data_IF_932527639932
#
_entry.id   IF_932527639932
#
_cell.length_a   1.000
_cell.length_b   1.000
_cell.length_c   1.000
_cell.angle_alpha   90.00
_cell.angle_beta   90.00
_cell.angle_gamma   90.00
#
_symmetry.space_group_name_H-M   'P 1'
#
loop_
_entity.id
_entity.type
_entity.pdbx_description
1 polymer ?
#
# COMPACT_ATOMS: atom_id res chain seq x y z
N UNK A 1 -0.68 3.47 37.55
CA UNK A 1 0.79 3.21 37.29
C UNK A 1 1.19 1.97 37.57
N UNK A 2 0.61 1.44 36.12
CA UNK A 2 1.18 -0.52 36.27
C UNK A 2 2.46 -0.74 36.28
N UNK A 3 3.28 0.12 36.17
CA UNK A 3 4.99 -0.08 36.06
C UNK A 3 5.35 -0.23 37.74
N UNK A 4 4.76 -0.21 38.45
CA UNK A 4 5.17 0.10 39.80
C UNK A 4 4.84 -1.07 40.58
N UNK A 5 3.66 -2.03 40.50
CA UNK A 5 3.15 -3.01 40.96
C UNK A 5 4.58 -4.23 41.20
N UNK A 6 5.38 -4.34 42.08
CA UNK A 6 6.79 -4.93 42.36
C UNK A 6 5.83 -6.88 42.15
N UNK A 7 5.03 -7.12 42.77
CA UNK A 7 4.43 -8.29 43.04
C UNK A 7 3.72 -8.84 41.81
N UNK A 8 3.65 -7.78 40.45
CA UNK A 8 2.89 -8.24 39.60
C UNK A 8 4.39 -8.43 38.32
N UNK A 9 5.19 -7.64 38.77
CA UNK A 9 6.64 -7.74 37.95
C UNK A 9 7.30 -9.13 38.46
N UNK A 10 7.30 -9.40 39.69
CA UNK A 10 7.81 -10.61 39.84
C UNK A 10 7.42 -12.20 39.59
N UNK A 11 5.84 -12.10 38.93
CA UNK A 11 5.56 -12.83 38.62
C UNK A 11 5.83 -12.94 37.15
N UNK A 12 5.47 -11.96 36.36
CA UNK A 12 6.36 -11.77 34.68
C UNK A 12 7.50 -11.81 35.01
N UNK A 13 8.44 -11.74 35.36
CA UNK A 13 9.97 -12.45 35.80
C UNK A 13 10.19 -13.85 35.62
N UNK A 14 9.53 -14.38 36.30
CA UNK A 14 9.08 -15.87 36.83
C UNK A 14 8.66 -16.34 35.45
N UNK A 15 7.46 -15.40 35.01
CA UNK A 15 7.04 -16.33 33.87
C UNK A 15 8.44 -16.36 32.31
N UNK A 16 8.93 -15.28 32.15
CA UNK A 16 9.84 -15.15 31.35
C UNK A 16 11.20 -15.88 31.72
N UNK A 17 11.17 -16.53 32.80
CA UNK A 17 12.42 -17.33 33.04
C UNK A 17 12.13 -19.24 32.86
N UNK A 18 10.77 -19.08 32.80
CA UNK A 18 9.94 -20.71 32.51
C UNK A 18 10.06 -20.53 31.37
N UNK A 19 9.62 -19.55 30.20
CA UNK A 19 9.85 -19.27 28.64
C UNK A 19 11.15 -19.62 28.18
N UNK A 20 11.65 -18.65 28.44
CA UNK A 20 13.18 -19.08 28.34
C UNK A 20 13.83 -20.17 28.07
N UNK A 21 13.36 -20.70 28.92
CA UNK A 21 14.01 -22.34 29.56
C UNK A 21 13.73 -23.22 28.27
N UNK A 22 12.53 -22.70 27.42
CA UNK A 22 12.38 -23.44 26.71
C UNK A 22 12.86 -22.88 25.06
N UNK A 23 13.32 -23.73 24.83
CA UNK A 23 14.50 -23.42 23.32
C UNK A 23 14.00 -23.10 22.38
N UNK A 24 12.71 -23.18 21.77
CA UNK A 24 12.21 -22.71 20.78
C UNK A 24 11.61 -21.75 20.83
N UNK A 25 11.07 -21.15 21.79
CA UNK A 25 10.49 -20.03 22.60
C UNK A 25 11.10 -18.38 21.88
N UNK A 26 10.60 -17.40 21.16
CA UNK A 26 11.16 -16.59 21.09
C UNK A 26 10.16 -15.32 20.96
N UNK A 27 11.44 -14.45 21.21
CA UNK A 27 10.56 -13.05 22.09
C UNK A 27 10.40 -11.74 20.98
N UNK A 28 8.77 -11.49 20.48
CA UNK A 28 9.12 -10.18 19.92
C UNK A 28 8.67 -8.90 20.74
N UNK A 29 10.22 -8.24 20.70
CA UNK A 29 10.22 -7.08 21.94
C UNK A 29 9.55 -5.74 20.85
N UNK A 30 8.26 -5.95 21.41
CA UNK A 30 7.44 -4.63 21.02
C UNK A 30 6.87 -3.82 22.09
N UNK A 31 5.87 -2.87 22.23
CA UNK A 31 5.16 -2.38 23.41
C UNK A 31 5.15 -2.33 24.87
N UNK A 32 6.51 -1.94 25.04
CA UNK A 32 6.99 -2.11 26.48
C UNK A 32 7.18 -0.64 26.91
N UNK A 33 6.42 0.22 25.58
CA UNK A 33 6.40 1.52 26.49
C UNK A 33 4.92 2.14 26.61
N UNK A 34 3.95 0.92 26.15
CA UNK A 34 2.90 0.67 26.33
C UNK A 34 2.20 1.16 28.11
N UNK A 35 2.64 -0.09 29.26
CA UNK A 35 2.91 -0.36 30.42
C UNK A 35 3.26 1.30 31.37
N UNK A 36 4.14 2.08 30.29
CA UNK A 36 4.88 3.27 31.57
C UNK A 36 4.65 4.34 30.25
N UNK A 37 3.37 4.88 30.62
CA UNK A 37 2.76 6.39 29.75
C UNK A 37 4.06 7.25 30.39
N UNK A 38 4.29 7.90 29.00
CA UNK A 38 5.70 9.12 29.12
C UNK A 38 6.71 8.65 29.11
N UNK A 39 6.86 7.51 28.66
CA UNK A 39 8.19 6.95 28.83
C UNK A 39 9.42 8.04 27.94
N UNK A 40 9.19 8.14 26.73
CA UNK A 40 10.23 8.25 26.24
C UNK A 40 10.28 9.75 26.00
N UNK A 41 9.79 10.66 27.19
CA UNK A 41 10.36 12.38 27.44
C UNK A 41 11.09 12.41 28.86
N UNK A 42 10.82 10.99 29.70
CA UNK A 42 11.30 10.68 31.09
C UNK A 42 12.44 10.00 31.24
N UNK A 43 13.73 10.09 31.97
CA UNK A 43 14.68 9.63 31.70
C UNK A 43 14.54 8.38 32.56
N UNK A 44 14.14 8.71 33.69
CA UNK A 44 13.44 7.51 34.21
C UNK A 44 12.68 6.69 34.49
N UNK A 45 11.61 6.86 33.33
CA UNK A 45 10.79 5.97 32.82
C UNK A 45 11.12 5.14 31.90
N UNK A 46 12.31 5.99 30.94
CA UNK A 46 13.29 5.49 29.97
C UNK A 46 13.90 4.27 30.32
N UNK A 47 14.57 4.52 31.56
CA UNK A 47 15.14 4.08 32.17
C UNK A 47 14.50 2.43 32.68
N UNK A 48 13.24 2.27 32.89
CA UNK A 48 12.47 1.24 33.53
C UNK A 48 12.32 0.76 31.89
N UNK A 49 12.12 0.63 31.14
CA UNK A 49 11.21 0.38 30.00
C UNK A 49 12.85 -0.16 29.19
N UNK A 50 13.75 0.32 29.33
CA UNK A 50 15.14 -0.28 28.97
C UNK A 50 15.86 -1.35 29.68
N UNK A 51 15.55 -1.18 30.79
CA UNK A 51 16.26 -2.12 31.93
C UNK A 51 15.07 -3.58 31.45
N UNK A 52 13.90 -3.79 31.31
CA UNK A 52 12.63 -4.41 30.76
C UNK A 52 13.48 -5.15 29.78
N UNK A 53 13.58 -4.69 28.29
CA UNK A 53 14.45 -4.73 27.22
C UNK A 53 15.53 -5.32 27.53
N UNK A 54 16.81 -5.00 27.91
CA UNK A 54 18.00 -5.97 28.40
C UNK A 54 17.57 -7.05 28.91
N UNK A 55 16.51 -7.00 30.39
CA UNK A 55 16.37 -8.32 30.96
C UNK A 55 16.02 -9.35 30.27
N UNK A 56 15.00 -8.85 29.41
CA UNK A 56 14.73 -9.96 28.14
C UNK A 56 15.72 -10.44 27.40
N UNK A 57 16.13 -9.87 26.78
CA UNK A 57 17.52 -10.09 26.10
C UNK A 57 18.27 -11.15 26.71
N UNK A 58 18.96 -10.67 28.30
CA UNK A 58 19.65 -11.59 28.66
C UNK A 58 18.93 -13.02 28.85
N UNK A 59 17.96 -13.05 29.54
CA UNK A 59 17.50 -14.56 29.53
C UNK A 59 17.06 -15.39 28.16
N UNK A 60 16.80 -14.22 26.90
CA UNK A 60 16.48 -15.35 26.04
C UNK A 60 17.56 -15.11 25.37
N UNK A 61 18.83 -14.77 24.82
CA UNK A 61 19.64 -14.36 23.63
C UNK A 61 19.09 -13.24 22.85
N UNK A 62 20.44 -12.92 22.06
CA UNK A 62 20.28 -12.25 20.86
C UNK A 62 19.55 -12.83 19.85
N UNK A 63 19.71 -14.28 19.78
CA UNK A 63 19.54 -15.08 18.65
C UNK A 63 18.10 -15.55 18.40
N UNK A 64 16.85 -14.98 20.18
CA UNK A 64 15.85 -15.37 20.20
C UNK A 64 14.91 -14.12 20.39
N UNK A 65 15.28 -13.01 20.79
CA UNK A 65 14.71 -11.87 20.49
C UNK A 65 15.04 -10.63 19.15
N UNK A 66 13.83 -10.15 18.87
CA UNK A 66 13.53 -9.53 17.75
C UNK A 66 12.80 -8.20 18.03
N UNK A 67 13.56 -6.91 17.54
CA UNK A 67 13.01 -5.57 17.93
C UNK A 67 11.85 -5.66 16.68
N UNK A 68 10.83 -5.15 17.47
CA UNK A 68 9.46 -4.75 16.12
C UNK A 68 8.60 -3.51 16.90
N UNK A 69 7.53 -3.05 16.33
CA UNK A 69 6.74 -2.03 16.68
C UNK A 69 5.23 -2.62 16.47
N UNK A 70 4.64 -1.90 16.96
CA UNK A 70 2.81 -1.77 16.36
C UNK A 70 2.96 -0.58 16.28
N UNK A 71 3.66 0.77 15.63
CA UNK A 71 3.52 1.39 15.79
C UNK A 71 2.13 1.63 14.60
N UNK A 72 1.36 2.87 14.45
CA UNK A 72 1.20 3.88 15.34
C UNK A 72 0.28 3.20 17.25
N UNK A 73 0.37 2.33 17.00
CA UNK A 73 -0.31 1.90 18.83
C UNK A 73 0.39 2.47 19.61
N UNK A 74 1.95 2.11 19.37
CA UNK A 74 3.30 2.34 20.09
C UNK A 74 3.26 3.90 19.91
N UNK A 75 2.72 4.71 19.70
CA UNK A 75 2.57 6.34 20.02
C UNK A 75 1.89 6.33 21.15
N UNK A 76 2.90 7.24 21.69
CA UNK A 76 2.82 7.30 23.23
C UNK A 76 1.17 8.46 23.27
N UNK A 77 0.56 8.00 23.78
CA UNK A 77 -1.24 8.72 24.41
C UNK A 77 -1.21 10.23 24.05
N UNK A 78 0.02 10.93 24.80
CA UNK A 78 0.40 12.36 24.42
C UNK A 78 1.13 12.89 23.41
N UNK A 79 1.38 12.05 22.59
CA UNK A 79 2.12 12.20 21.39
C UNK A 79 3.81 12.07 21.04
N UNK A 80 4.33 11.87 22.38
CA UNK A 80 5.97 12.39 22.41
C UNK A 80 6.73 11.39 21.34
N UNK A 81 6.17 9.77 20.80
CA UNK A 81 7.33 9.21 20.28
C UNK A 81 7.21 8.75 19.41
N UNK A 82 8.39 9.23 18.31
CA UNK A 82 7.96 8.65 16.98
C UNK A 82 8.94 7.62 16.48
N UNK A 83 8.30 6.72 15.36
CA UNK A 83 9.19 5.22 15.27
C UNK A 83 10.39 5.45 15.03
N UNK A 84 11.10 6.60 14.19
CA UNK A 84 12.60 6.78 14.34
C UNK A 84 12.98 6.68 15.64
N UNK A 85 12.55 7.90 16.47
CA UNK A 85 12.88 8.09 18.12
C UNK A 85 12.66 6.60 18.94
N UNK A 86 11.67 5.95 18.71
CA UNK A 86 11.85 4.54 19.39
C UNK A 86 12.97 3.81 19.12
N UNK A 87 13.54 3.37 17.81
CA UNK A 87 14.23 3.07 17.35
C UNK A 87 15.54 3.13 17.44
N UNK A 88 15.60 4.45 17.40
CA UNK A 88 16.71 5.42 18.02
C UNK A 88 17.46 4.81 19.56
N UNK A 89 16.31 5.19 20.63
CA UNK A 89 16.71 4.18 22.00
C UNK A 89 16.62 2.60 21.82
N UNK A 90 16.22 1.69 21.00
CA UNK A 90 16.29 0.22 20.99
C UNK A 90 17.59 0.16 20.75
N UNK A 91 18.90 0.63 19.35
CA UNK A 91 19.98 1.12 18.79
C UNK A 91 20.97 1.12 20.09
N UNK A 92 20.39 2.59 20.79
CA UNK A 92 21.23 2.70 22.08
C UNK A 92 22.00 2.21 23.36
N UNK A 93 20.10 1.38 23.74
CA UNK A 93 20.10 0.41 24.67
C UNK A 93 21.00 -1.32 24.09
N UNK A 94 21.43 -1.17 23.15
CA UNK A 94 22.66 -2.55 22.13
C UNK A 94 23.49 -2.00 22.28
N UNK A 95 23.66 -1.53 22.08
CA UNK A 95 25.03 -0.81 21.47
C UNK A 95 26.46 -1.23 21.51
N UNK A 96 26.45 -1.61 23.37
CA UNK A 96 27.36 -2.23 23.61
C UNK A 96 27.54 -4.15 23.46
N UNK A 97 26.46 -4.48 22.98
CA UNK A 97 26.05 -5.98 22.81
C UNK A 97 27.42 -5.69 21.38
N UNK A 98 28.39 -7.13 21.06
CA UNK A 98 28.73 -7.40 19.93
C UNK A 98 27.44 -7.17 18.42
N UNK A 99 28.52 -6.90 17.32
CA UNK A 99 27.18 -6.92 15.85
C UNK A 99 26.74 -7.79 15.70
N UNK A 100 27.29 -9.23 16.22
CA UNK A 100 26.19 -10.06 15.80
C UNK A 100 25.50 -10.36 16.35
N UNK A 101 25.14 -9.31 17.85
CA UNK A 101 23.99 -9.62 18.08
C UNK A 101 23.22 -8.68 18.16
N UNK A 102 23.86 -7.07 18.07
CA UNK A 102 23.05 -5.89 17.36
C UNK A 102 21.98 -6.34 15.92
N UNK A 103 22.86 -7.16 15.15
CA UNK A 103 22.55 -7.82 13.87
C UNK A 103 21.48 -8.91 14.30
N UNK A 104 21.23 -9.35 15.26
CA UNK A 104 20.25 -10.96 15.53
C UNK A 104 18.83 -9.92 15.74
N UNK A 105 19.10 -9.32 17.28
CA UNK A 105 17.76 -8.57 17.28
C UNK A 105 17.23 -7.82 16.39
N UNK A 106 17.87 -6.93 14.78
CA UNK A 106 17.52 -6.11 14.08
C UNK A 106 16.72 -6.86 12.94
N UNK A 107 17.12 -7.57 12.53
CA UNK A 107 17.17 -8.60 11.48
C UNK A 107 17.41 -9.92 11.33
N UNK A 108 18.80 -10.52 11.67
CA UNK A 108 18.99 -12.35 11.67
C UNK A 108 17.59 -13.04 12.17
N UNK A 109 17.29 -12.78 13.54
CA UNK A 109 16.49 -13.27 14.37
C UNK A 109 15.21 -13.03 13.72
N UNK A 110 14.81 -12.47 13.03
CA UNK A 110 13.26 -12.05 12.72
C UNK A 110 13.60 -13.07 11.46
N UNK A 111 14.38 -12.61 10.22
CA UNK A 111 14.49 -13.33 9.21
C UNK A 111 14.67 -15.05 9.41
N UNK A 112 15.58 -15.82 10.46
CA UNK A 112 15.39 -16.98 10.88
C UNK A 112 13.95 -17.41 11.06
N UNK A 113 13.36 -16.93 12.18
CA UNK A 113 12.04 -17.14 12.70
C UNK A 113 10.87 -17.04 11.35
N UNK A 114 11.02 -16.35 10.89
CA UNK A 114 10.08 -15.86 9.74
C UNK A 114 10.30 -16.85 8.21
N UNK A 115 11.24 -17.35 7.89
CA UNK A 115 11.81 -17.61 6.98
C UNK A 115 12.21 -16.81 5.48
N UNK A 116 12.40 -15.62 6.31
CA UNK A 116 12.38 -14.90 5.23
C UNK A 116 13.93 -14.55 4.84
N UNK A 117 14.14 -14.77 3.26
CA UNK A 117 15.64 -14.61 2.75
C UNK A 117 16.18 -13.50 2.70
N UNK A 118 17.16 -13.03 3.54
CA UNK A 118 17.58 -12.12 3.92
C UNK A 118 18.78 -11.50 2.84
N UNK A 119 19.24 -12.90 1.77
CA UNK A 119 20.38 -12.82 0.91
C UNK A 119 19.79 -12.27 -0.32
N UNK A 120 18.41 -12.95 -0.86
CA UNK A 120 17.99 -12.66 -2.20
C UNK A 120 17.16 -11.09 -2.40
N UNK A 121 17.58 -10.23 -1.58
CA UNK A 121 16.64 -9.22 -1.71
C UNK A 121 17.45 -7.67 -2.22
N UNK A 122 18.38 -8.40 -3.67
CA UNK A 122 17.62 -7.85 -4.71
C UNK A 122 17.01 -8.29 -5.83
N UNK A 123 15.75 -8.36 -5.71
CA UNK A 123 15.12 -8.90 -7.57
C UNK A 123 16.08 -8.27 -8.57
N UNK A 124 16.90 -9.31 -8.64
CA UNK A 124 17.42 -9.81 -10.21
C UNK A 124 16.98 -9.83 -11.82
N UNK A 125 15.38 -9.91 -11.08
CA UNK A 125 14.46 -9.44 -12.31
C UNK A 125 14.48 -8.23 -13.19
N UNK A 126 15.03 -7.57 -12.57
CA UNK A 126 15.69 -5.91 -13.15
C UNK A 126 16.91 -5.77 -14.16
N UNK A 127 17.99 -6.69 -13.98
CA UNK A 127 18.85 -6.93 -14.35
C UNK A 127 19.15 -7.89 -15.74
N UNK A 128 18.45 -8.47 -16.05
CA UNK A 128 18.12 -9.34 -17.35
C UNK A 128 17.41 -8.76 -18.27
N UNK A 129 17.04 -7.45 -18.36
CA UNK A 129 16.94 -6.56 -19.96
C UNK A 129 18.47 -6.30 -19.93
N UNK A 130 19.06 -6.95 -21.23
CA UNK A 130 20.60 -6.74 -21.90
C UNK A 130 20.72 -5.09 -22.15
N UNK A 131 21.41 -5.14 -21.79
CA UNK A 131 22.03 -3.37 -22.08
C UNK A 131 21.73 -2.99 -23.42
N UNK A 132 20.07 -2.46 -23.44
CA UNK A 132 20.20 -1.53 -23.88
C UNK A 132 20.47 -0.13 -23.60
N UNK A 133 20.91 0.60 -24.82
CA UNK A 133 21.53 2.28 -24.50
C UNK A 133 20.33 2.37 -23.58
N UNK A 134 21.12 3.27 -22.91
CA UNK A 134 20.31 4.14 -21.86
C UNK A 134 19.12 5.38 -22.55
N UNK A 135 17.65 4.60 -22.52
CA UNK A 135 17.03 5.39 -23.12
C UNK A 135 16.76 6.45 -22.04
N UNK A 136 16.66 7.68 -22.62
CA UNK A 136 16.21 8.92 -22.15
C UNK A 136 15.18 8.97 -21.11
N UNK A 137 15.34 8.96 -19.77
CA UNK A 137 14.36 8.72 -18.78
C UNK A 137 12.57 9.39 -19.29
N UNK A 138 11.81 8.54 -18.92
CA UNK A 138 10.37 9.01 -19.43
C UNK A 138 9.82 9.95 -18.91
N UNK A 139 9.47 11.11 -19.63
CA UNK A 139 8.74 11.87 -19.62
C UNK A 139 7.28 11.47 -19.01
N UNK A 140 6.62 11.88 -17.59
CA UNK A 140 5.64 11.00 -17.16
C UNK A 140 4.43 12.70 -16.61
N UNK A 141 3.83 12.93 -17.24
CA UNK A 141 2.64 13.49 -16.80
C UNK A 141 1.56 12.39 -15.27
N UNK A 142 1.29 13.51 -14.38
CA UNK A 142 0.53 13.23 -13.04
C UNK A 142 -0.99 13.91 -13.46
N UNK A 143 -1.97 13.29 -13.59
CA UNK A 143 -3.14 14.01 -13.44
C UNK A 143 -4.00 13.45 -12.50
N UNK A 144 -4.09 14.56 -11.49
CA UNK A 144 -4.50 14.73 -9.83
C UNK A 144 -3.71 14.55 -9.10
N UNK A 145 -3.34 15.79 -8.18
CA UNK A 145 -2.43 15.63 -7.12
C UNK A 145 -3.15 15.73 -5.55
N UNK A 146 -4.05 14.77 -5.98
CA UNK A 146 -4.49 14.36 -4.56
C UNK A 146 -3.63 13.85 -3.42
N UNK A 147 -3.96 13.53 -2.00
CA UNK A 147 -3.33 12.82 -1.06
C UNK A 147 -2.40 11.47 -1.88
N UNK A 148 -3.19 10.32 -2.50
CA UNK A 148 -2.53 9.40 -3.18
C UNK A 148 -1.28 9.52 -4.16
N UNK A 149 -1.27 10.61 -4.83
CA UNK A 149 -0.70 10.48 -6.05
C UNK A 149 0.67 11.73 -5.14
N UNK A 150 0.35 12.28 -3.85
CA UNK A 150 0.95 12.80 -3.03
C UNK A 150 1.97 11.73 -2.47
N UNK A 151 1.49 10.96 -1.59
CA UNK A 151 1.89 9.86 -1.04
C UNK A 151 2.80 8.99 -1.50
N UNK A 152 1.81 8.48 -3.12
CA UNK A 152 2.97 7.43 -3.39
C UNK A 152 3.05 7.55 -5.01
N UNK A 153 2.51 8.15 -5.99
CA UNK A 153 2.97 8.49 -6.93
C UNK A 153 3.73 9.34 -6.97
N UNK A 154 3.86 10.52 -7.13
CA UNK A 154 5.00 11.86 -7.27
C UNK A 154 5.89 11.24 -6.71
N UNK A 155 6.43 10.92 -5.28
CA UNK A 155 7.53 10.36 -4.66
C UNK A 155 8.67 9.31 -5.33
N UNK A 156 7.68 8.43 -5.95
CA UNK A 156 8.22 7.12 -6.59
C UNK A 156 8.94 7.34 -7.95
N UNK A 157 7.98 8.43 -8.88
CA UNK A 157 8.39 8.83 -9.98
C UNK A 157 9.54 10.23 -9.66
N UNK A 158 9.98 10.69 -8.74
CA UNK A 158 11.06 11.34 -8.15
C UNK A 158 11.77 11.08 -7.89
N UNK A 159 11.68 9.85 -7.40
CA UNK A 159 13.25 9.08 -7.30
C UNK A 159 14.00 7.28 -8.07
N UNK A 160 13.01 7.84 -9.15
CA UNK A 160 13.36 7.05 -10.14
C UNK A 160 14.30 7.64 -11.57
N UNK A 161 15.46 7.24 -11.77
CA UNK A 161 16.15 7.57 -12.52
C UNK A 161 15.67 7.35 -13.58
N UNK A 162 14.93 6.47 -13.81
CA UNK A 162 14.06 6.14 -15.11
C UNK A 162 13.31 6.99 -15.94
N UNK A 163 12.38 7.69 -14.63
CA UNK A 163 11.53 8.60 -14.76
C UNK A 163 11.74 10.39 -14.65
N UNK A 164 10.63 11.18 -15.07
CA UNK A 164 11.03 12.58 -14.96
C UNK A 164 9.71 13.02 -15.08
N UNK A 165 9.02 13.60 -13.97
CA UNK A 165 7.76 14.50 -13.82
C UNK A 165 7.95 15.75 -14.43
N UNK A 166 6.95 15.44 -15.76
CA UNK A 166 6.96 16.32 -16.97
C UNK A 166 6.05 17.62 -16.84
N UNK A 167 5.19 16.85 -16.36
CA UNK A 167 3.58 18.37 -15.83
C UNK A 167 2.83 17.29 -14.37
N UNK A 168 1.98 18.34 -13.66
CA UNK A 168 1.63 17.60 -12.99
C UNK A 168 0.29 18.16 -13.24
N UNK A 169 -1.27 17.97 -13.15
CA UNK A 169 -2.37 18.51 -13.32
C UNK A 169 -2.98 18.34 -12.12
N UNK A 170 -3.61 19.77 -11.36
CA UNK A 170 -4.23 19.76 -10.39
C UNK A 170 -5.55 20.79 -10.06
N UNK A 171 -6.79 20.90 -10.42
CA UNK A 171 -7.38 21.76 -10.45
C UNK A 171 -7.63 22.53 -9.33
N UNK A 172 -7.21 21.98 -7.75
CA UNK A 172 -7.17 22.95 -6.81
C UNK A 172 -6.22 23.11 -5.97
N UNK A 173 -5.75 24.61 -6.00
CA UNK A 173 -4.52 25.59 -5.75
C UNK A 173 -4.17 24.76 -4.71
N UNK A 174 -4.96 24.80 -3.58
CA UNK A 174 -4.71 24.34 -2.26
C UNK A 174 -5.23 23.03 -1.37
N UNK A 175 -5.00 21.94 -2.36
CA UNK A 175 -5.96 20.53 -2.13
C UNK A 175 -5.59 20.60 -0.39
N UNK A 176 -6.77 19.65 0.25
CA UNK A 176 -6.91 19.30 1.70
C UNK A 176 -6.74 17.50 1.58
N UNK A 177 -6.66 17.14 2.52
CA UNK A 177 -6.74 15.29 2.68
C UNK A 177 -6.68 15.49 4.66
N UNK A 178 -7.18 14.38 4.73
CA UNK A 178 -7.53 14.60 6.25
C UNK A 178 -6.67 12.33 5.86
N UNK A 179 -6.62 12.32 4.80
CA UNK A 179 -5.31 11.24 4.63
C UNK A 179 -4.11 11.62 4.51
N UNK A 180 -3.59 12.36 3.82
CA UNK A 180 -2.38 12.95 3.82
C UNK A 180 -2.63 14.15 4.82
N UNK A 181 -1.60 14.49 5.76
CA UNK A 181 -2.11 16.38 6.49
C UNK A 181 -0.97 17.05 5.65
N UNK A 182 -0.12 15.87 4.91
CA UNK A 182 1.69 16.79 4.38
C UNK A 182 1.04 17.23 2.94
N UNK A 183 -0.01 17.16 2.46
CA UNK A 183 -0.33 17.10 1.51
C UNK A 183 0.57 19.26 0.65
N UNK A 184 0.87 19.13 -0.28
CA UNK A 184 1.45 20.31 -1.20
C UNK A 184 0.35 21.09 -1.85
N UNK A 185 0.73 22.26 -1.84
CA UNK A 185 -0.44 23.08 -2.84
C UNK A 185 0.05 22.87 -3.87
N UNK A 186 -0.55 23.76 -4.90
CA UNK A 186 0.28 23.44 -6.62
C UNK A 186 0.99 24.35 -7.01
N UNK A 187 1.58 25.60 -5.79
CA UNK A 187 2.66 26.28 -5.78
C UNK A 187 4.41 25.48 -5.31
N UNK A 188 3.87 24.72 -3.92
CA UNK A 188 4.84 24.18 -3.49
C UNK A 188 4.76 22.66 -4.44
N UNK A 189 3.84 22.13 -5.08
CA UNK A 189 4.82 20.88 -6.14
C UNK A 189 5.49 21.30 -7.30
N UNK A 190 5.05 22.34 -7.89
CA UNK A 190 5.84 23.16 -8.98
C UNK A 190 7.61 23.62 -8.09
N UNK A 191 7.49 24.14 -7.06
CA UNK A 191 8.54 24.44 -6.19
C UNK A 191 9.82 23.04 -6.09
N UNK A 192 8.87 22.18 -5.54
CA UNK A 192 9.08 20.74 -5.28
C UNK A 192 9.68 19.76 -6.06
N UNK A 193 8.84 19.57 -6.98
CA UNK A 193 9.36 18.33 -8.36
C UNK A 193 10.13 19.40 -9.35
N UNK A 194 10.16 20.36 -9.56
CA UNK A 194 10.45 21.72 -11.01
C UNK A 194 9.46 21.16 -12.07
N UNK A 195 8.71 20.88 -11.96
CA UNK A 195 7.67 21.01 -12.74
C UNK A 195 6.27 21.51 -12.86
N UNK A 196 5.75 22.00 -14.19
CA UNK A 196 4.56 23.29 -14.42
C UNK A 196 3.42 22.53 -14.09
N UNK A 197 2.44 22.92 -13.40
CA UNK A 197 1.30 22.33 -12.80
C UNK A 197 -0.15 22.76 -13.76
N UNK A 198 -0.56 22.42 -13.79
CA UNK A 198 -2.13 22.96 -15.04
C UNK A 198 -3.03 22.51 -14.41
N UNK A 199 -4.46 22.98 -14.81
CA UNK A 199 -5.44 23.28 -14.71
C UNK A 199 -6.09 21.64 -14.61
N UNK A 200 -6.28 21.83 -16.11
CA UNK A 200 -6.95 20.35 -16.98
C UNK A 200 -6.01 19.54 -17.48
N UNK A 201 -6.39 18.96 -18.02
CA UNK A 201 -5.63 17.95 -19.08
C UNK A 201 -5.79 18.66 -20.47
N UNK A 202 -6.74 19.18 -21.01
CA UNK A 202 -6.85 20.38 -22.10
C UNK A 202 -6.21 21.44 -22.30
N UNK A 203 -5.65 21.95 -20.72
CA UNK A 203 -4.69 23.05 -20.85
C UNK A 203 -2.84 22.37 -20.97
N UNK A 204 -2.75 21.30 -20.57
CA UNK A 204 -1.91 20.64 -20.52
C UNK A 204 -1.32 20.13 -22.28
N UNK A 205 -2.30 19.82 -22.91
CA UNK A 205 -2.70 19.09 -23.84
C UNK A 205 -2.93 20.89 -25.52
N UNK A 206 -2.65 21.60 -24.74
CA UNK A 206 -2.25 23.25 -25.46
C UNK A 206 -1.17 23.78 -25.52
N UNK A 207 -0.37 22.78 -24.14
CA UNK A 207 0.89 23.23 -23.90
C UNK A 207 1.90 23.04 -24.71
N UNK A 208 3.31 23.26 -24.47
CA UNK A 208 4.55 23.10 -24.97
C UNK A 208 5.02 21.81 -24.95
N UNK A 209 4.62 21.69 -23.65
CA UNK A 209 5.46 20.49 -22.74
C UNK A 209 4.69 18.88 -23.50
N UNK A 210 3.55 19.31 -23.46
CA UNK A 210 2.81 18.16 -24.27
C UNK A 210 3.47 17.69 -25.06
N UNK A 211 4.20 17.96 -26.05
CA UNK A 211 4.70 16.97 -27.10
C UNK A 211 6.13 16.58 -26.58
N UNK A 212 6.32 16.53 -25.69
CA UNK A 212 7.43 15.79 -24.86
C UNK A 212 7.15 14.66 -23.74
N UNK A 213 5.84 14.77 -23.78
CA UNK A 213 5.13 13.88 -22.53
C UNK A 213 5.11 12.29 -23.33
N UNK A 214 5.86 11.60 -22.77
CA UNK A 214 5.80 9.98 -23.16
C UNK A 214 4.49 9.12 -22.45
N UNK A 215 3.93 9.33 -21.22
CA UNK A 215 3.08 8.61 -20.49
C UNK A 215 2.42 9.94 -19.24
N UNK A 216 1.21 9.33 -18.94
CA UNK A 216 0.51 9.77 -17.96
C UNK A 216 0.12 8.48 -16.66
N UNK A 217 0.06 9.24 -15.68
CA UNK A 217 -0.78 8.58 -14.40
C UNK A 217 -2.26 9.36 -14.84
N UNK A 218 -2.67 8.69 -14.44
CA UNK A 218 -4.16 8.79 -14.31
C UNK A 218 -4.64 8.71 -12.43
N UNK A 219 -4.85 9.60 -11.63
CA UNK A 219 -4.74 9.19 -10.31
C UNK A 219 -5.58 10.43 -9.70
N UNK A 220 -7.02 10.56 -11.09
CA UNK A 220 -7.62 11.88 -10.18
C UNK A 220 -9.02 11.35 -9.88
N UNK A 221 -10.28 12.18 -9.75
CA UNK A 221 -11.77 11.26 -9.22
C UNK A 221 -11.59 10.58 -10.03
N UNK A 222 -12.56 9.08 -9.60
CA UNK A 222 -12.67 7.75 -10.79
C UNK A 222 -14.07 8.26 -11.71
N UNK A 223 -14.75 9.49 -11.67
CA UNK A 223 -15.74 9.88 -12.44
C UNK A 223 -14.90 10.43 -13.78
N UNK A 224 -13.60 11.36 -13.67
CA UNK A 224 -13.06 11.73 -14.72
C UNK A 224 -11.81 10.62 -15.46
N UNK A 225 -11.40 9.50 -14.82
CA UNK A 225 -10.51 8.43 -15.89
C UNK A 225 -11.02 8.35 -17.39
N UNK A 226 -12.32 8.43 -17.33
CA UNK A 226 -12.80 8.11 -19.12
C UNK A 226 -12.24 9.64 -19.68
N UNK A 227 -12.98 10.56 -19.76
CA UNK A 227 -11.96 11.56 -20.06
C UNK A 227 -10.76 11.75 -20.16
N UNK A 228 -9.64 11.83 -19.29
CA UNK A 228 -8.76 11.89 -19.43
C UNK A 228 -8.30 10.59 -20.16
N UNK A 229 -8.24 9.56 -20.15
CA UNK A 229 -8.00 8.33 -20.80
C UNK A 229 -7.73 8.35 -22.07
N UNK A 230 -9.33 8.60 -22.59
CA UNK A 230 -9.65 9.08 -23.90
C UNK A 230 -8.74 10.10 -24.50
N UNK A 231 -8.58 11.50 -23.79
CA UNK A 231 -7.65 12.08 -24.03
C UNK A 231 -5.79 11.74 -24.54
N UNK A 232 -5.89 11.36 -23.60
CA UNK A 232 -4.50 10.45 -23.79
C UNK A 232 -4.49 9.92 -24.17
N UNK A 233 -5.00 8.71 -25.00
CA UNK A 233 -5.20 7.75 -25.77
C UNK A 233 -4.66 8.82 -27.14
N UNK A 234 -5.64 9.57 -27.25
CA UNK A 234 -5.29 10.30 -28.39
C UNK A 234 -4.71 11.34 -28.83
N UNK A 235 -3.68 11.35 -27.58
CA UNK A 235 -2.41 12.47 -27.75
C UNK A 235 -1.41 11.34 -27.59
N UNK A 236 -1.37 10.25 -28.21
CA UNK A 236 -0.70 9.01 -28.42
C UNK A 236 0.17 8.71 -27.15
N UNK A 237 0.19 8.72 -25.98
CA UNK A 237 0.74 8.85 -24.58
C UNK A 237 0.07 7.24 -24.04
N UNK A 238 1.76 6.52 -23.33
CA UNK A 238 1.23 5.82 -22.42
C UNK A 238 0.30 5.83 -21.07
N UNK A 239 -0.45 5.00 -20.32
CA UNK A 239 -0.98 5.34 -19.75
C UNK A 239 -1.16 4.16 -18.75
N UNK A 240 -1.18 4.82 -17.37
CA UNK A 240 -0.84 4.10 -15.85
C UNK A 240 -2.24 4.46 -15.50
N UNK A 241 -3.08 3.96 -15.31
CA UNK A 241 -4.68 4.28 -15.07
C UNK A 241 -4.77 3.84 -13.31
N UNK A 242 -5.68 5.28 -12.65
CA UNK A 242 -5.57 4.03 -11.08
C UNK A 242 -7.08 3.21 -11.02
N UNK A 243 -6.77 2.13 -10.26
CA UNK A 243 -8.17 1.55 -10.04
C UNK A 243 -9.21 2.16 -9.39
N UNK A 244 -10.69 2.03 -9.36
CA UNK A 244 -11.22 1.33 -10.68
C UNK A 244 -11.06 2.33 -12.04
N UNK A 245 -11.09 1.57 -13.10
CA UNK A 245 -10.67 2.26 -14.33
C UNK A 245 -11.64 3.52 -14.74
N UNK A 246 -12.93 3.13 -15.08
CA UNK A 246 -13.94 4.35 -14.70
C UNK A 246 -15.53 4.21 -13.73
N UNK A 247 -16.32 4.82 -13.83
CA UNK A 247 -17.17 5.04 -12.91
C UNK A 247 -18.69 3.95 -13.68
N UNK A 248 -18.74 3.97 -14.61
CA UNK A 248 -19.69 3.02 -16.10
C UNK A 248 -18.34 1.87 -16.41
N UNK A 249 -19.48 0.66 -16.78
CA UNK A 249 -18.58 -0.27 -17.57
C UNK A 249 -18.82 0.19 -18.69
N UNK A 250 -19.74 0.44 -19.33
CA UNK A 250 -19.32 1.14 -20.99
C UNK A 250 -18.37 2.06 -20.87
N UNK A 251 -17.74 2.97 -20.65
CA UNK A 251 -17.28 3.29 -20.58
C UNK A 251 -15.56 2.73 -20.46
N UNK A 252 -15.44 1.88 -19.67
CA UNK A 252 -14.47 1.15 -19.31
C UNK A 252 -14.05 0.12 -20.44
N UNK A 253 -15.45 -0.74 -21.28
CA UNK A 253 -15.70 -1.71 -22.31
C UNK A 253 -15.06 -0.03 -23.50
N UNK A 254 -15.52 0.99 -23.73
CA UNK A 254 -15.37 1.85 -24.61
C UNK A 254 -13.25 2.54 -24.51
N UNK A 255 -13.23 2.47 -23.46
CA UNK A 255 -11.35 2.85 -23.70
C UNK A 255 -10.82 1.49 -23.49
N UNK A 256 -10.93 0.55 -22.99
CA UNK A 256 -10.26 -0.93 -23.75
C UNK A 256 -10.38 -1.18 -25.04
N UNK A 257 -11.49 -0.78 -25.62
CA UNK A 257 -11.56 -0.71 -26.85
C UNK A 257 -10.43 -0.29 -27.87
N UNK A 258 -10.43 1.40 -27.61
CA UNK A 258 -9.76 2.28 -28.24
C UNK A 258 -8.19 1.83 -27.47
N UNK A 259 -7.96 1.29 -26.74
CA UNK A 259 -6.95 1.11 -25.79
C UNK A 259 -6.26 -0.25 -26.35
N UNK A 260 -7.12 -1.38 -26.87
CA UNK A 260 -6.48 -1.97 -28.12
C UNK A 260 -6.34 -1.61 -29.50
N UNK A 261 -6.93 -0.44 -30.13
CA UNK A 261 -6.05 -0.17 -31.03
C UNK A 261 -4.98 1.15 -31.30
N UNK A 262 -4.49 1.51 -29.76
CA UNK A 262 -3.36 2.35 -29.59
C UNK A 262 -2.24 1.92 -29.74
N UNK A 263 -1.26 2.06 -29.50
CA UNK A 263 0.16 1.70 -30.09
C UNK A 263 0.91 1.84 -29.03
N UNK A 264 0.17 2.46 -28.07
CA UNK A 264 1.32 2.41 -26.28
C UNK A 264 0.58 1.45 -25.12
N UNK A 265 0.79 1.45 -24.13
CA UNK A 265 0.90 0.53 -23.14
C UNK A 265 -0.56 1.51 -22.72
N UNK A 266 -1.12 0.29 -22.47
CA UNK A 266 -2.53 1.12 -21.08
C UNK A 266 -2.14 0.10 -19.68
N UNK A 267 -2.03 0.52 -19.26
CA UNK A 267 -2.48 -0.62 -17.49
C UNK A 267 -3.01 0.12 -16.73
N UNK A 268 -4.22 -0.69 -15.85
CA UNK A 268 -4.96 -0.30 -14.79
C UNK A 268 -4.20 -0.60 -13.46
N UNK A 269 -3.59 0.21 -12.47
CA UNK A 269 -3.24 0.16 -11.06
C UNK A 269 -3.60 -1.22 -10.43
N UNK A 270 -3.41 -2.26 -10.85
CA UNK A 270 -3.41 -3.42 -9.99
C UNK A 270 -2.26 -4.18 -8.89
N UNK A 271 -1.52 -2.89 -8.35
CA UNK A 271 -0.26 -3.12 -7.26
C UNK A 271 0.12 -4.07 -6.72
N UNK A 272 -1.60 -5.37 -6.34
CA UNK A 272 -1.24 -6.20 -5.57
C UNK A 272 -0.79 -7.70 -6.43
N UNK A 273 -0.97 -7.05 -7.49
CA UNK A 273 -0.29 -8.06 -8.82
C UNK A 273 0.84 -8.30 -8.96
N UNK A 274 1.46 -7.25 -8.66
CA UNK A 274 3.33 -6.95 -8.69
C UNK A 274 3.94 -7.23 -7.51
N UNK A 275 3.27 -7.83 -6.24
CA UNK A 275 3.48 -8.01 -5.11
C UNK A 275 4.59 -9.96 -5.36
N UNK A 276 5.86 -9.56 -4.73
CA UNK A 276 6.10 -10.98 -4.84
C UNK A 276 5.31 -12.53 -4.53
N UNK A 277 4.59 -12.12 -3.53
CA UNK A 277 3.91 -13.84 -3.09
C UNK A 277 2.66 -13.94 -4.19
N UNK A 278 2.04 -12.79 -4.76
CA UNK A 278 1.50 -12.86 -5.82
C UNK A 278 2.04 -13.45 -7.00
N UNK A 279 2.86 -13.00 -7.64
CA UNK A 279 3.82 -13.32 -8.87
C UNK A 279 4.21 -14.77 -8.74
N UNK A 280 4.32 -15.22 -7.19
CA UNK A 280 4.61 -16.71 -6.63
C UNK A 280 3.46 -17.77 -7.32
N UNK A 281 2.52 -17.01 -6.76
CA UNK A 281 0.93 -17.95 -6.47
C UNK A 281 0.78 -18.45 -7.92
N UNK A 282 0.94 -16.98 -8.70
CA UNK A 282 0.46 -17.17 -10.31
C UNK A 282 1.36 -18.06 -11.20
N UNK A 283 3.43 -18.01 -10.84
CA UNK A 283 3.98 -19.02 -11.19
C UNK A 283 3.23 -20.37 -11.04
N UNK A 284 2.92 -20.93 -9.77
CA UNK A 284 3.01 -22.14 -9.07
C UNK A 284 1.31 -22.50 -10.22
N UNK A 285 0.21 -21.69 -9.98
CA UNK A 285 -0.77 -22.36 -10.54
C UNK A 285 -0.64 -22.56 -12.10
N UNK A 286 0.38 -21.27 -13.08
CA UNK A 286 0.81 -21.71 -13.94
C UNK A 286 1.36 -22.51 -14.67
N UNK A 287 2.45 -22.81 -13.31
CA UNK A 287 2.96 -24.42 -13.99
C UNK A 287 2.24 -25.86 -13.83
N UNK A 288 1.44 -25.62 -12.89
CA UNK A 288 -0.13 -26.95 -12.67
C UNK A 288 0.39 -27.63 -11.51
N UNK A 289 1.66 -27.04 -10.21
CA UNK A 289 1.57 -27.43 -9.35
C UNK A 289 0.61 -27.56 -8.52
N UNK A 290 -0.52 -26.59 -8.54
CA UNK A 290 -1.80 -26.46 -7.86
C UNK A 290 -2.92 -27.64 -8.70
N UNK A 291 -2.58 -28.28 -9.67
CA UNK A 291 -3.55 -28.99 -10.82
C UNK A 291 -4.28 -27.74 -11.13
N UNK A 292 -5.82 -28.59 -11.61
CA UNK A 292 -7.12 -27.94 -12.47
C UNK A 292 -7.99 -26.65 -10.78
N UNK A 293 -7.69 -25.55 -11.27
CA UNK A 293 -8.04 -25.11 -10.06
C UNK A 293 -9.95 -25.68 -10.03
N UNK A 294 -10.46 -25.60 -9.22
CA UNK A 294 -11.74 -26.49 -8.58
C UNK A 294 -12.48 -25.00 -8.49
N UNK A 295 -12.13 -24.42 -7.21
CA UNK A 295 -13.05 -23.63 -6.13
C UNK A 295 -11.50 -22.28 -6.07
N UNK A 296 -12.27 -21.48 -5.58
CA UNK A 296 -11.43 -19.62 -5.12
C UNK A 296 -12.09 -19.23 -4.11
N UNK A 297 -11.68 -19.43 -2.89
CA UNK A 297 -12.49 -18.77 -1.95
C UNK A 297 -11.58 -17.29 -1.68
N UNK A 298 -12.08 -16.04 -1.65
CA UNK A 298 -11.28 -14.69 -0.87
C UNK A 298 -12.21 -13.84 -0.30
N UNK A 299 -11.68 -13.59 0.99
CA UNK A 299 -11.86 -12.65 1.66
C UNK A 299 -11.09 -11.37 1.59
N UNK A 300 -12.11 -9.98 1.40
CA UNK A 300 -10.88 -8.64 1.73
C UNK A 300 -11.68 -7.71 2.68
N UNK A 301 -11.40 -7.56 3.85
CA UNK A 301 -12.00 -6.88 4.75
C UNK A 301 -10.84 -5.47 4.98
N UNK A 302 -11.54 -4.42 4.89
CA UNK A 302 -11.14 -2.68 5.26
C UNK A 302 -12.05 -2.03 5.93
N UNK A 303 -11.20 -1.71 6.84
CA UNK A 303 -12.33 -0.42 7.48
C UNK A 303 -12.27 0.94 7.10
N UNK A 304 -13.04 0.87 5.55
CA UNK A 304 -13.37 2.00 5.00
C UNK A 304 -14.79 2.92 5.08
N UNK A 305 -15.71 2.12 5.48
CA UNK A 305 -16.73 2.33 5.71
C UNK A 305 -17.43 4.14 5.92
N UNK A 306 -16.48 4.35 7.49
CA UNK A 306 -16.16 6.09 7.58
C UNK A 306 -15.78 6.77 5.96
N UNK A 307 -15.07 6.27 5.21
CA UNK A 307 -14.94 6.85 3.53
C UNK A 307 -15.97 7.46 2.58
N UNK A 308 -16.81 5.46 2.72
CA UNK A 308 -17.86 5.40 1.69
C UNK A 308 -19.13 5.95 2.36
N UNK A 309 -19.36 6.31 3.51
CA UNK A 309 -20.64 7.03 4.02
C UNK A 309 -20.37 8.21 4.22
N UNK A 310 -19.81 8.83 4.61
CA UNK A 310 -19.78 10.83 4.61
C UNK A 310 -19.56 11.29 3.32
N UNK A 311 -20.97 12.06 3.21
CA UNK A 311 -21.35 12.76 1.67
C UNK A 311 -20.28 13.98 1.29
N UNK A 312 -19.52 14.19 2.66
CA UNK A 312 -18.77 15.33 2.22
C UNK A 312 -17.51 14.74 1.18
N UNK A 313 -16.90 13.71 1.28
CA UNK A 313 -15.88 12.84 0.31
C UNK A 313 -16.17 12.45 -0.84
N UNK A 314 -16.61 13.89 -1.50
CA UNK A 314 -17.52 14.16 -3.15
C UNK A 314 -16.86 13.26 -4.36
N UNK A 315 -15.34 13.12 -3.88
CA UNK A 315 -14.52 12.96 -5.15
C UNK A 315 -14.67 11.24 -5.22
N UNK A 316 -15.29 10.44 -3.81
CA UNK A 316 -15.49 9.05 -3.52
C UNK A 316 -17.66 8.90 -3.78
N UNK A 317 -18.17 9.88 -3.33
CA UNK A 317 -19.94 9.66 -3.24
C UNK A 317 -20.06 10.28 -4.61
N UNK A 318 -19.45 10.84 -5.51
CA UNK A 318 -20.21 11.80 -6.64
C UNK A 318 -20.46 10.33 -8.00
N UNK A 319 -22.04 10.76 -8.04
CA UNK A 319 -22.43 9.87 -8.87
C UNK A 319 -21.86 10.05 -10.33
N UNK A 320 -21.83 8.57 -11.58
CA UNK A 320 -21.67 8.86 -12.24
C UNK A 320 -23.15 8.40 -13.07
N UNK A 321 -23.56 9.09 -14.25
CA UNK A 321 -24.68 8.31 -14.52
C UNK A 321 -25.69 7.97 -13.85
N UNK A 322 -26.05 6.43 -13.61
CA UNK A 322 -27.13 5.82 -12.66
C UNK A 322 -25.67 4.89 -12.05
N UNK A 323 -24.68 5.01 -11.92
CA UNK A 323 -24.02 4.70 -10.76
C UNK A 323 -23.48 5.65 -9.68
N UNK A 324 -23.61 5.23 -8.51
CA UNK A 324 -22.79 6.29 -7.24
C UNK A 324 -21.26 6.42 -7.51
N UNK A 325 -20.76 5.41 -7.98
CA UNK A 325 -19.54 5.82 -8.16
C UNK A 325 -18.52 5.58 -7.03
N UNK A 326 -19.20 4.70 -5.74
CA UNK A 326 -18.91 4.55 -4.68
C UNK A 326 -19.05 2.83 -3.68
N UNK A 327 -18.49 2.91 -2.54
CA UNK A 327 -18.73 1.93 -1.78
C UNK A 327 -17.39 0.78 -2.10
N UNK A 328 -18.01 -0.34 -1.45
CA UNK A 328 -16.60 -1.69 -1.08
C UNK A 328 -16.69 -2.85 -2.42
N UNK A 329 -17.59 -2.99 -2.89
CA UNK A 329 -18.02 -3.61 -4.11
C UNK A 329 -17.18 -2.83 -5.35
N UNK A 330 -17.52 -1.80 -5.60
CA UNK A 330 -16.92 -1.00 -6.60
C UNK A 330 -15.44 -0.71 -6.47
N UNK A 331 -15.06 0.12 -5.14
CA UNK A 331 -13.54 0.82 -4.84
C UNK A 331 -13.02 -0.47 -4.76
N UNK A 332 -13.44 -1.19 -3.64
CA UNK A 332 -12.21 -2.48 -2.98
C UNK A 332 -12.48 -3.92 -4.11
N UNK A 333 -13.69 -3.86 -4.14
CA UNK A 333 -13.63 -5.88 -4.73
C UNK A 333 -13.00 -5.52 -6.43
N UNK A 334 -12.77 -4.53 -6.92
CA UNK A 334 -10.99 -4.30 -7.97
C UNK A 334 -10.30 -5.01 -7.67
N UNK A 335 -9.71 -4.83 -6.35
CA UNK A 335 -8.49 -5.21 -5.58
C UNK A 335 -8.16 -6.75 -5.56
N UNK A 336 -9.56 -7.83 -5.16
CA UNK A 336 -9.61 -9.08 -4.96
C UNK A 336 -9.70 -9.93 -6.47
N UNK A 337 -10.73 -9.05 -7.65
CA UNK A 337 -10.93 -9.41 -8.50
C UNK A 337 -9.47 -9.48 -9.53
N UNK A 338 -8.69 -8.43 -9.90
CA UNK A 338 -7.89 -8.30 -10.32
C UNK A 338 -6.60 -9.14 -10.07
N UNK A 339 -6.42 -9.54 -8.33
CA UNK A 339 -5.64 -10.50 -7.80
C UNK A 339 -6.40 -12.20 -7.94
N UNK A 340 -7.16 -12.29 -8.44
CA UNK A 340 -7.83 -14.01 -7.93
C UNK A 340 -7.65 -14.25 -10.10
N UNK A 341 -7.94 -13.43 -10.57
CA UNK A 341 -8.20 -13.49 -12.17
C UNK A 341 -6.32 -13.42 -13.02
N UNK A 342 -5.58 -12.69 -12.23
CA UNK A 342 -4.04 -12.61 -12.35
C UNK A 342 -3.55 -14.34 -11.63
N UNK A 343 -3.85 -14.20 -10.79
CA UNK A 343 -3.38 -15.89 -10.39
C UNK A 343 -3.83 -17.11 -10.86
N UNK A 344 -5.04 -17.14 -11.01
CA UNK A 344 -5.82 -18.18 -11.71
C UNK A 344 -6.23 -18.64 -12.72
N UNK A 345 -6.16 -17.38 -13.86
CA UNK A 345 -6.51 -17.27 -15.43
C UNK A 345 -7.85 -17.67 -15.57
N UNK A 346 -8.79 -17.87 -14.31
CA UNK A 346 -10.04 -18.37 -14.58
C UNK A 346 -10.70 -16.76 -15.03
N UNK A 347 -11.19 -17.12 -16.54
CA UNK A 347 -12.85 -16.63 -17.17
C UNK A 347 -13.75 -16.67 -16.66
N UNK A 348 -14.60 -15.38 -15.91
CA UNK A 348 -15.75 -15.45 -15.36
C UNK A 348 -17.03 -15.32 -16.23
N UNK A 349 -17.93 -16.29 -16.41
CA UNK A 349 -19.26 -15.98 -17.08
C UNK A 349 -20.51 -15.88 -16.20
N UNK A 350 -20.86 -16.16 -15.09
CA UNK A 350 -21.92 -15.31 -14.24
C UNK A 350 -21.68 -15.27 -13.15
N UNK A 351 -22.34 -14.13 -12.18
CA UNK A 351 -22.26 -13.85 -11.12
C UNK A 351 -23.75 -13.31 -10.52
N UNK A 352 -23.35 -14.31 -8.65
CA UNK A 352 -24.52 -13.99 -8.19
C UNK A 352 -24.25 -12.88 -7.01
N UNK A 353 -24.66 -11.75 -6.47
CA UNK A 353 -24.38 -11.20 -5.51
C UNK A 353 -25.17 -10.36 -4.62
N UNK A 354 -25.04 -10.32 -3.13
CA UNK A 354 -25.56 -9.46 -2.56
C UNK A 354 -25.20 -8.37 -2.16
N UNK A 355 -25.77 -7.49 -1.93
CA UNK A 355 -24.99 -6.36 -1.14
C UNK A 355 -25.94 -5.52 -0.29
N UNK A 356 -25.48 -4.88 0.62
CA UNK A 356 -25.85 -4.18 1.82
C UNK A 356 -25.68 -2.65 1.51
N UNK A 357 -26.40 -1.56 1.95
CA UNK A 357 -26.25 -0.21 1.68
C UNK A 357 -26.32 0.59 2.03
N UNK A 358 -25.27 1.64 2.56
CA UNK A 358 -25.51 2.79 3.13
C UNK A 358 -26.60 3.50 3.08
N UNK A 359 -27.74 3.64 3.97
CA UNK A 359 -28.60 4.45 4.48
C UNK A 359 -28.30 6.34 3.97
N UNK A 360 -26.95 6.64 4.46
CA UNK A 360 -26.89 7.86 4.63
C UNK A 360 -26.17 8.52 3.05
N UNK A 361 -25.44 7.60 2.13
CA UNK A 361 -24.82 7.51 1.10
C UNK A 361 -25.43 6.77 -0.50
N UNK A 362 -26.01 5.61 -0.06
CA UNK A 362 -26.52 4.84 -0.96
C UNK A 362 -25.16 3.69 -1.62
N UNK A 363 -23.93 3.99 -0.87
CA UNK A 363 -22.76 3.23 -0.98
C UNK A 363 -22.91 1.67 -0.76
N UNK A 364 -22.64 1.22 -1.68
CA UNK A 364 -22.56 -0.79 -0.75
C UNK A 364 -21.72 -0.73 0.07
N UNK A 365 -21.73 -1.56 1.48
CA UNK A 365 -20.86 -1.25 2.17
C UNK A 365 -20.34 -2.70 2.80
N UNK A 366 -21.38 -3.88 2.66
CA UNK A 366 -21.15 -4.94 2.49
C UNK A 366 -21.64 -6.18 1.54
N UNK A 367 -20.61 -6.92 0.75
CA UNK A 367 -20.89 -7.72 -0.32
C UNK A 367 -20.72 -9.03 0.15
N UNK A 368 -21.15 -9.96 -1.05
CA UNK A 368 -20.87 -10.99 -1.16
C UNK A 368 -21.12 -11.62 -2.72
N UNK A 369 -20.16 -12.28 -3.19
CA UNK A 369 -20.60 -13.12 -4.71
C UNK A 369 -19.80 -13.85 -4.54
N UNK A 370 -20.86 -14.93 -5.78
CA UNK A 370 -20.19 -16.29 -5.97
C UNK A 370 -20.68 -16.28 -7.44
N UNK A 371 -19.26 -16.46 -8.42
CA UNK A 371 -18.95 -16.46 -9.70
C UNK A 371 -18.58 -17.92 -10.09
N UNK A 372 -18.88 -18.18 -11.31
CA UNK A 372 -18.96 -19.02 -12.49
C UNK A 372 -17.78 -19.04 -13.01
N UNK A 373 -17.11 -19.77 -13.66
CA UNK A 373 -16.06 -19.67 -14.77
C UNK A 373 -16.66 -20.51 -15.83
N UNK A 374 -15.47 -20.35 -16.91
CA UNK A 374 -15.99 -21.21 -18.15
C UNK A 374 -15.61 -22.62 -18.22
N UNK A 375 -14.46 -22.85 -17.11
CA UNK A 375 -14.38 -24.33 -16.92
C UNK A 375 -15.04 -24.88 -16.18
N UNK A 376 -16.01 -24.65 -15.40
CA UNK A 376 -16.95 -25.08 -14.14
C UNK A 376 -16.19 -24.78 -13.11
N UNK A 377 -15.33 -23.67 -12.45
CA UNK A 377 -14.38 -23.71 -11.65
C UNK A 377 -15.60 -22.60 -10.75
N UNK A 378 -15.45 -22.69 -9.89
CA UNK A 378 -16.27 -21.35 -9.16
C UNK A 378 -15.83 -20.47 -8.05
N UNK A 379 -16.02 -19.02 -7.77
CA UNK A 379 -15.01 -18.28 -7.02
C UNK A 379 -16.50 -17.72 -5.95
N UNK A 380 -15.90 -17.83 -4.90
CA UNK A 380 -16.56 -16.83 -3.72
C UNK A 380 -15.56 -15.96 -3.26
N UNK A 381 -16.19 -15.10 -3.29
CA UNK A 381 -15.77 -13.40 -2.91
C UNK A 381 -16.58 -12.75 -1.74
N UNK A 382 -15.70 -12.33 -0.42
CA UNK A 382 -16.77 -11.69 0.72
C UNK A 382 -15.89 -10.28 0.95
#
# INVERSE_FOLDING_TARGET
DHSRDEAALAVWHRGMRALASVPHVHVKLSFLGYTTPGWARDDAKTQVVRDLVRGVIALFGAERCMFASNFPVDRDPDGGCTARAMYGHYRAWVAQLPDKDQRALFRDTAAHFYRIDVETRVPRALEAAGSAPASPPARIAVCGAGWWAQGWHLPQLHRNPNAHIAAIIEPCPTPRSTLNPDIRTTAELTAHYGAPVFRSIDELLAAPVAASVDGIIVVSEHATHYDVGMKALKAGWHILMEKPMTTDPKEAHALAAAAATHDKVFMVNNSANFREQTRRAHNLVAAGEVGRVQHVSCSLLSNLKWLFEDPANVGWVKPSGTMAGNGFGWGQSSHVFAWVYFVTGLAPVSVFCHMSYSDKSGADIYNSATIRCACGATIAVT
#
